data_IF_727781480711
#
_entry.id   IF_727781480711
#
_cell.length_a   1.000
_cell.length_b   1.000
_cell.length_c   1.000
_cell.angle_alpha   90.00
_cell.angle_beta   90.00
_cell.angle_gamma   90.00
#
_symmetry.space_group_name_H-M   'P 1'
#
loop_
_entity.id
_entity.type
_entity.pdbx_description
1 polymer ?
#
# COMPACT_ATOMS: atom_id res chain seq x y z
N UNK A 1 6.72 -2.23 4.13
CA UNK A 1 5.96 -1.55 3.86
C UNK A 1 6.48 0.02 3.53
N UNK A 2 7.11 0.97 4.32
CA UNK A 2 7.54 2.28 3.29
C UNK A 2 7.97 2.19 2.17
N UNK A 3 8.80 1.20 1.13
CA UNK A 3 9.37 1.56 0.26
C UNK A 3 7.92 0.95 -0.77
N UNK A 4 7.08 -0.03 -0.21
CA UNK A 4 5.81 -0.07 -1.04
C UNK A 4 4.93 1.29 -0.95
N UNK A 5 4.71 2.17 -0.18
CA UNK A 5 3.68 3.58 -0.38
C UNK A 5 5.02 4.25 -0.71
N UNK A 6 6.18 4.77 -0.75
CA UNK A 6 7.07 5.23 -2.01
C UNK A 6 6.65 4.77 -2.98
N UNK A 7 6.58 3.01 -3.70
CA UNK A 7 6.29 3.14 -4.64
C UNK A 7 4.50 3.42 -5.27
N UNK A 8 3.89 3.97 -4.96
CA UNK A 8 2.40 4.72 -5.04
C UNK A 8 1.71 3.21 -4.96
N UNK A 9 2.41 2.20 -3.44
CA UNK A 9 1.07 1.04 -3.07
C UNK A 9 0.27 1.85 -2.40
N UNK A 10 -1.22 1.33 -2.87
CA UNK A 10 -2.32 1.40 -1.98
C UNK A 10 -2.61 1.68 -0.60
N UNK A 11 -2.49 2.34 0.22
CA UNK A 11 -2.97 2.10 2.12
C UNK A 11 -3.91 1.83 2.20
N UNK A 12 -4.80 1.54 1.58
CA UNK A 12 -6.37 1.69 1.86
C UNK A 12 -6.90 0.42 1.24
N UNK A 13 -6.09 -0.36 0.45
CA UNK A 13 -6.35 -1.69 -0.45
C UNK A 13 -6.73 -2.41 0.93
N UNK A 14 -7.87 -3.37 0.43
CA UNK A 14 -8.91 -4.09 1.03
C UNK A 14 -8.42 -5.64 1.29
N UNK A 15 -8.53 -6.21 2.08
CA UNK A 15 -8.38 -7.63 1.63
C UNK A 15 -9.96 -8.22 1.57
N UNK A 16 -10.00 -9.85 1.30
CA UNK A 16 -10.62 -10.35 0.73
C UNK A 16 -12.10 -10.18 1.55
N UNK A 17 -11.83 -10.09 2.68
CA UNK A 17 -12.70 -10.01 3.87
C UNK A 17 -13.64 -8.27 3.61
N UNK A 18 -13.06 -7.59 2.66
CA UNK A 18 -13.57 -6.00 2.76
C UNK A 18 -12.63 -4.81 4.03
N UNK A 19 -11.52 -5.77 4.47
CA UNK A 19 -11.24 -4.85 5.31
C UNK A 19 -9.82 -4.22 5.34
N UNK A 20 -9.30 -2.57 5.62
CA UNK A 20 -8.56 -2.05 5.01
C UNK A 20 -7.07 -2.73 6.00
N UNK A 21 -6.16 -2.32 5.29
CA UNK A 21 -4.52 -3.35 5.94
C UNK A 21 -4.58 -2.70 7.26
N UNK A 22 -4.72 -1.59 7.67
CA UNK A 22 -4.69 -0.56 9.07
C UNK A 22 -5.54 -1.25 10.05
N UNK A 23 -7.22 -1.73 9.39
CA UNK A 23 -8.04 -2.17 10.44
C UNK A 23 -7.39 -4.13 10.71
N UNK A 24 -7.35 -4.55 9.58
CA UNK A 24 -6.75 -6.42 10.11
C UNK A 24 -5.40 -5.36 10.77
N UNK A 25 -4.32 -5.11 10.81
CA UNK A 25 -2.93 -4.70 11.48
C UNK A 25 -3.39 -3.92 13.16
N UNK A 26 -4.73 -3.83 13.60
CA UNK A 26 -5.08 -3.36 14.32
C UNK A 26 -5.82 -4.57 15.65
N UNK A 27 -6.22 -6.05 14.49
CA UNK A 27 -7.00 -6.98 15.07
C UNK A 27 -5.36 -8.18 15.36
N UNK A 28 -4.23 -8.19 14.88
CA UNK A 28 -3.25 -8.87 15.22
C UNK A 28 -3.43 -9.28 16.53
N UNK A 29 -2.68 -10.20 17.00
CA UNK A 29 -2.56 -10.79 18.63
C UNK A 29 -1.28 -10.16 18.88
N UNK A 30 -0.16 -9.54 17.75
CA UNK A 30 1.08 -9.20 17.59
C UNK A 30 1.09 -7.26 17.76
N UNK A 31 1.75 -6.71 18.88
CA UNK A 31 1.70 -5.20 18.76
C UNK A 31 2.70 -4.44 17.37
N UNK A 32 1.50 -3.93 16.63
CA UNK A 32 2.30 -3.32 15.59
C UNK A 32 2.07 -2.52 14.93
N UNK A 33 2.74 -1.53 16.62
CA UNK A 33 2.85 -0.20 16.91
C UNK A 33 2.99 0.65 15.72
N UNK A 34 4.44 0.34 15.11
CA UNK A 34 5.37 0.87 14.22
C UNK A 34 4.54 0.89 13.03
N UNK A 35 4.30 0.01 12.36
CA UNK A 35 3.48 -0.48 11.51
C UNK A 35 2.03 0.51 11.28
N UNK A 36 1.34 0.49 12.29
CA UNK A 36 -0.05 1.32 12.67
C UNK A 36 0.26 2.72 12.40
N UNK A 37 1.41 2.89 12.75
CA UNK A 37 1.27 4.71 12.77
C UNK A 37 2.19 5.06 11.42
N UNK A 38 3.13 4.34 11.23
CA UNK A 38 3.53 4.03 9.17
C UNK A 38 2.14 4.35 8.45
N UNK A 39 1.56 3.40 8.45
CA UNK A 39 0.25 3.36 7.60
C UNK A 39 -0.85 4.35 8.19
N UNK A 40 -1.23 5.30 9.09
CA UNK A 40 -1.78 6.42 9.62
C UNK A 40 -1.26 7.58 9.07
N UNK A 41 0.25 7.59 8.83
CA UNK A 41 0.99 8.65 8.82
C UNK A 41 0.93 8.75 6.46
N UNK A 42 0.34 7.72 6.53
CA UNK A 42 0.04 7.84 5.15
C UNK A 42 -1.45 7.73 4.57
N UNK A 43 -1.93 8.40 5.21
CA UNK A 43 -3.50 8.39 4.93
C UNK A 43 -4.32 7.20 5.25
N UNK A 44 -3.73 6.09 5.60
CA UNK A 44 -4.64 4.62 6.17
C UNK A 44 -6.46 5.13 6.90
N UNK A 45 -6.77 4.85 6.30
CA UNK A 45 -8.67 4.88 6.95
C UNK A 45 -8.80 3.42 7.86
N UNK A 46 -9.62 3.44 8.43
CA UNK A 46 -10.57 2.23 9.44
C UNK A 46 -11.39 1.79 8.12
N UNK A 47 -11.47 0.73 7.86
CA UNK A 47 -12.27 0.37 6.45
C UNK A 47 -12.47 -1.15 7.15
N UNK A 48 -13.91 -1.41 7.40
CA UNK A 48 -14.68 -2.79 7.71
C UNK A 48 -15.58 -2.97 6.26
N UNK A 49 -15.38 -4.54 6.18
CA UNK A 49 -16.49 -4.63 5.33
C UNK A 49 -16.76 -3.60 4.10
N UNK A 50 -15.59 -2.94 3.23
CA UNK A 50 -15.58 -1.77 2.58
C UNK A 50 -16.61 -0.29 2.76
N UNK A 51 -16.16 -0.14 4.03
CA UNK A 51 -17.28 0.73 4.57
C UNK A 51 -16.19 1.48 5.26
N UNK A 52 -16.33 2.59 5.93
CA UNK A 52 -15.70 3.27 6.63
C UNK A 52 -15.92 3.24 7.87
N UNK A 53 -15.59 3.06 9.29
CA UNK A 53 -15.82 2.62 10.61
C UNK A 53 -16.23 3.87 11.24
N UNK A 54 -17.87 3.56 11.62
CA UNK A 54 -18.48 5.03 12.05
C UNK A 54 -17.90 5.15 13.87
N UNK A 55 -18.40 5.93 14.20
CA UNK A 55 -18.26 6.53 15.33
C UNK A 55 -18.19 5.40 16.48
N UNK A 56 -19.30 5.23 16.50
CA UNK A 56 -19.82 4.06 17.58
C UNK A 56 -18.73 2.26 17.58
N UNK A 57 -18.45 2.27 16.22
CA UNK A 57 -17.53 0.86 16.15
C UNK A 57 -16.21 1.55 16.48
N UNK A 58 -15.41 2.74 16.35
CA UNK A 58 -14.33 2.96 16.74
C UNK A 58 -14.10 3.08 18.51
N UNK A 59 -15.15 3.40 18.69
CA UNK A 59 -15.08 3.52 20.07
C UNK A 59 -15.01 1.85 20.87
N UNK A 60 -15.82 1.17 19.86
CA UNK A 60 -15.48 -0.35 20.51
C UNK A 60 -14.48 -0.73 20.41
N UNK A 61 -13.73 -0.80 19.04
CA UNK A 61 -12.24 -1.37 18.56
C UNK A 61 -11.49 -0.44 19.64
N UNK A 62 -11.57 0.81 20.15
CA UNK A 62 -10.68 1.25 21.13
C UNK A 62 -10.97 0.22 22.34
N UNK A 63 -11.93 0.12 23.11
CA UNK A 63 -12.23 -0.57 24.27
C UNK A 63 -11.61 -1.86 24.12
N UNK A 64 -11.96 -2.58 23.03
CA UNK A 64 -11.20 -4.27 22.73
C UNK A 64 -9.66 -4.00 22.67
N UNK A 65 -8.85 -2.75 21.78
CA UNK A 65 -7.88 -3.27 21.89
C UNK A 65 -7.31 -2.41 23.27
N UNK A 66 -8.06 -1.61 24.36
CA UNK A 66 -7.61 -1.81 25.57
C UNK A 66 -7.47 -3.07 26.17
N UNK A 67 -8.69 -3.64 26.49
CA UNK A 67 -8.66 -4.95 27.06
C UNK A 67 -7.70 -6.19 27.21
N UNK A 68 -6.81 -5.77 25.50
CA UNK A 68 -6.38 -6.86 24.91
C UNK A 68 -4.37 -5.92 25.14
N UNK A 69 -4.92 -5.16 26.20
CA UNK A 69 -3.17 -4.23 26.44
C UNK A 69 -2.30 -3.14 25.47
N UNK A 70 -3.90 -3.55 24.63
CA UNK A 70 -2.89 -2.67 22.96
C UNK A 70 -3.37 -1.13 23.53
N UNK A 71 -2.97 -0.44 24.51
CA UNK A 71 -3.84 0.79 24.82
C UNK A 71 -2.84 1.95 24.54
N UNK A 72 -1.28 1.98 23.97
CA UNK A 72 -1.08 3.03 22.56
C UNK A 72 -1.89 3.19 21.57
N UNK A 73 -2.44 2.11 21.19
CA UNK A 73 -2.47 1.94 19.24
C UNK A 73 -4.36 2.45 19.87
N UNK A 74 -4.36 1.72 20.82
CA UNK A 74 -6.13 2.30 21.19
C UNK A 74 -6.03 4.11 21.03
N UNK A 75 -5.32 4.91 21.69
CA UNK A 75 -5.39 5.88 21.76
C UNK A 75 -5.00 6.94 20.56
N UNK A 76 -3.87 6.37 19.94
CA UNK A 76 -3.50 7.03 18.28
C UNK A 76 -4.90 6.51 17.46
N UNK A 77 -5.39 5.84 17.59
CA UNK A 77 -6.46 5.77 16.55
C UNK A 77 -7.99 6.21 16.86
N UNK A 78 -8.23 6.63 18.55
CA UNK A 78 -9.28 7.18 18.84
C UNK A 78 -9.48 8.20 18.21
N UNK A 79 -7.94 9.43 18.20
CA UNK A 79 -8.27 10.98 17.51
C UNK A 79 -8.25 10.70 16.41
N UNK A 80 -8.44 11.61 15.58
CA UNK A 80 -8.40 12.30 14.08
C UNK A 80 -7.63 12.47 13.41
N UNK A 81 -6.53 12.89 13.92
CA UNK A 81 -4.90 12.85 13.26
C UNK A 81 -4.38 12.01 14.26
N UNK A 82 -4.36 11.50 14.83
CA UNK A 82 -3.12 10.36 16.20
C UNK A 82 -2.83 9.73 14.94
N UNK A 83 -1.56 9.55 14.59
CA UNK A 83 -0.62 8.72 13.98
C UNK A 83 -0.30 9.66 12.37
N UNK A 84 -1.16 10.56 12.30
CA UNK A 84 -1.17 11.17 11.02
C UNK A 84 -0.29 12.02 11.05
N UNK A 85 0.46 12.13 9.46
CA UNK A 85 0.85 13.29 9.49
C UNK A 85 0.36 14.41 9.19
N UNK A 86 0.79 15.80 9.73
CA UNK A 86 -0.21 17.19 9.78
C UNK A 86 0.93 17.98 9.44
N UNK A 87 0.33 19.34 8.81
CA UNK A 87 0.66 20.72 8.46
C UNK A 87 0.07 21.86 9.77
N UNK A 88 1.65 22.27 10.53
CA UNK A 88 1.14 23.16 11.54
C UNK A 88 0.75 24.50 10.60
N UNK A 89 -0.87 24.60 10.66
CA UNK A 89 -1.63 26.10 9.74
C UNK A 89 -1.15 27.46 10.71
N UNK A 90 -1.18 27.50 11.99
CA UNK A 90 -0.60 28.73 13.28
C UNK A 90 -0.29 28.45 14.07
N UNK A 91 0.54 29.00 14.05
CA UNK A 91 1.73 28.90 15.51
C UNK A 91 1.08 29.77 16.67
N UNK A 92 2.27 29.21 17.69
CA UNK A 92 1.83 29.69 18.95
C UNK A 92 2.20 31.49 18.69
N UNK A 93 2.25 32.12 19.66
CA UNK A 93 2.92 33.69 19.11
C UNK A 93 4.41 34.29 19.20
N UNK A 94 4.88 32.91 19.73
CA UNK A 94 6.52 33.26 19.93
C UNK A 94 7.06 32.43 18.79
N UNK A 95 6.64 31.38 17.63
CA UNK A 95 7.05 30.44 16.96
C UNK A 95 6.69 30.31 15.67
N UNK A 96 6.56 31.40 14.92
CA UNK A 96 5.79 31.64 13.76
C UNK A 96 7.35 31.13 12.60
N UNK A 97 8.59 30.56 13.23
CA UNK A 97 9.18 29.55 12.28
C UNK A 97 8.05 28.21 11.73
N UNK A 98 7.10 27.67 12.76
CA UNK A 98 6.67 26.76 12.42
C UNK A 98 5.83 26.56 11.43
N UNK A 99 5.01 27.55 11.44
CA UNK A 99 3.80 27.77 10.01
C UNK A 99 4.15 27.05 8.99
N UNK A 100 3.59 25.98 8.39
CA UNK A 100 3.80 25.27 7.05
C UNK A 100 4.61 24.02 7.59
N UNK A 101 5.46 24.26 8.45
CA UNK A 101 6.05 22.32 8.96
C UNK A 101 5.53 21.46 9.07
N UNK A 102 5.91 20.29 9.04
CA UNK A 102 5.25 19.06 8.92
C UNK A 102 5.49 18.39 10.49
N UNK A 103 4.58 17.75 11.01
CA UNK A 103 5.01 17.17 12.00
C UNK A 103 4.25 15.50 12.35
N UNK A 104 3.91 14.83 13.15
CA UNK A 104 3.11 13.92 13.36
C UNK A 104 2.48 13.59 14.42
N UNK A 105 1.52 13.81 14.57
CA UNK A 105 0.60 13.75 15.79
C UNK A 105 0.76 12.95 16.80
N UNK A 106 0.99 12.15 17.84
CA UNK A 106 1.50 11.33 18.66
C UNK A 106 0.31 10.82 19.69
N UNK A 107 0.31 11.93 20.26
CA UNK A 107 -1.32 11.82 21.45
C UNK A 107 -2.50 12.93 21.46
N UNK A 108 -3.71 12.33 21.32
CA UNK A 108 -4.60 13.51 21.91
C UNK A 108 -4.93 13.64 23.20
N UNK A 109 -4.85 14.67 23.51
CA UNK A 109 -5.12 15.02 25.18
C UNK A 109 -6.15 15.70 25.32
N UNK A 110 -7.49 15.38 25.44
CA UNK A 110 -8.67 15.33 25.05
C UNK A 110 -9.13 16.29 26.26
N UNK A 111 -8.82 16.46 27.13
CA UNK A 111 -9.25 17.81 28.72
C UNK A 111 -8.70 18.90 28.10
N UNK A 112 -7.50 18.95 27.16
CA UNK A 112 -6.96 20.37 26.94
C UNK A 112 -7.20 20.64 25.59
N UNK A 113 -7.93 19.72 24.50
CA UNK A 113 -7.56 19.92 23.36
C UNK A 113 -6.76 20.47 22.70
N UNK A 114 -5.34 19.51 23.20
CA UNK A 114 -4.05 19.62 22.28
C UNK A 114 -3.90 18.05 22.09
N UNK A 115 -3.03 18.53 21.00
CA UNK A 115 -2.38 17.11 20.80
C UNK A 115 -0.94 17.30 20.50
N UNK A 116 0.10 16.22 21.48
CA UNK A 116 1.75 16.23 21.56
C UNK A 116 2.14 15.64 19.99
N UNK A 117 2.85 16.60 19.81
CA UNK A 117 3.14 16.28 18.11
C UNK A 117 4.80 16.59 17.71
N UNK A 118 5.35 15.30 17.13
CA UNK A 118 6.91 15.43 16.69
C UNK A 118 6.99 16.19 15.66
N UNK A 119 7.95 16.97 14.79
CA UNK A 119 8.34 17.33 14.37
C UNK A 119 9.27 16.71 14.06
N UNK A 120 8.75 16.88 11.94
CA UNK A 120 9.51 15.68 10.86
C UNK A 120 10.95 15.78 11.15
N UNK A 121 11.52 16.79 10.65
CA UNK A 121 13.13 16.95 10.67
C UNK A 121 13.45 17.42 11.71
N UNK A 122 13.37 17.77 12.80
CA UNK A 122 13.96 18.59 14.26
C UNK A 122 13.92 17.61 15.32
N UNK A 123 12.99 16.31 15.13
CA UNK A 123 12.42 15.50 16.04
C UNK A 123 12.17 15.95 17.59
N UNK A 124 11.32 17.84 16.94
CA UNK A 124 11.12 18.28 18.46
C UNK A 124 9.60 17.84 18.83
N UNK A 125 9.15 17.91 20.03
CA UNK A 125 7.90 17.22 20.42
C UNK A 125 7.49 18.75 21.06
N UNK A 126 6.30 19.23 20.28
CA UNK A 126 5.18 20.23 20.80
C UNK A 126 4.21 19.58 21.04
N UNK A 127 3.17 20.59 22.11
CA UNK A 127 1.84 20.71 22.15
C UNK A 127 0.91 21.72 21.64
N UNK A 128 0.23 21.38 20.70
CA UNK A 128 -0.36 21.89 19.66
C UNK A 128 -1.98 21.96 19.62
N UNK A 129 -2.56 22.88 20.01
CA UNK A 129 -4.37 22.74 20.25
C UNK A 129 -4.33 22.31 18.44
N UNK A 130 -5.93 21.50 18.76
CA UNK A 130 -6.51 20.68 17.34
C UNK A 130 -6.74 21.40 16.18
N UNK A 131 -7.16 22.75 16.59
CA UNK A 131 -7.41 23.94 15.69
C UNK A 131 -6.08 24.75 14.86
N UNK A 132 -5.02 24.14 15.87
CA UNK A 132 -3.67 24.72 14.90
C UNK A 132 -3.30 23.80 13.87
N UNK A 133 -3.52 22.00 13.62
CA UNK A 133 -3.45 21.21 13.06
C UNK A 133 -4.18 20.97 11.75
N UNK A 134 -3.70 20.57 10.81
CA UNK A 134 -4.31 20.42 9.50
C UNK A 134 -3.59 18.79 9.12
N UNK A 135 -4.60 18.18 8.84
CA UNK A 135 -4.13 16.65 7.87
C UNK A 135 -3.63 17.07 6.99
N UNK A 136 -2.42 16.62 6.83
CA UNK A 136 -1.51 16.58 5.46
C UNK A 136 -0.71 14.95 5.69
N UNK A 137 -0.99 13.79 5.32
CA UNK A 137 -0.53 12.76 5.05
C UNK A 137 1.00 12.67 3.84
N UNK A 138 1.17 11.73 4.47
CA UNK A 138 2.06 11.22 3.00
C UNK A 138 1.64 11.25 1.82
N UNK A 139 2.72 11.23 1.05
CA UNK A 139 2.25 10.69 -0.78
C UNK A 139 3.58 10.76 -1.10
N UNK A 140 3.53 9.76 -2.45
CA UNK A 140 4.96 9.58 -3.22
C UNK A 140 5.96 10.77 -3.36
N UNK A 141 5.27 11.92 -3.55
CA UNK A 141 5.69 13.26 -4.00
C UNK A 141 5.75 13.87 -2.89
N UNK A 142 5.47 13.70 -1.64
CA UNK A 142 5.89 14.15 -0.30
C UNK A 142 5.89 13.18 1.15
N UNK A 143 6.82 12.27 0.99
CA UNK A 143 7.10 11.68 1.83
C UNK A 143 7.88 11.85 3.08
N UNK A 144 8.65 12.83 3.30
CA UNK A 144 8.97 13.50 4.39
C UNK A 144 10.88 12.38 4.68
N UNK A 145 10.32 11.38 3.80
CA UNK A 145 11.89 10.49 4.00
C UNK A 145 12.15 9.47 2.64
N UNK A 146 12.69 9.16 2.60
CA UNK A 146 13.21 8.46 1.20
C UNK A 146 13.41 7.07 1.90
N UNK A 147 13.35 6.30 0.69
CA UNK A 147 14.02 4.69 1.16
C UNK A 147 14.55 3.67 -0.31
N UNK A 148 15.82 3.68 -0.57
CA UNK A 148 16.04 3.06 -1.61
C UNK A 148 16.26 1.55 -1.31
N UNK A 149 16.20 0.29 -2.56
CA UNK A 149 16.55 -0.68 -2.41
C UNK A 149 17.88 -0.68 -3.11
N UNK A 150 18.65 -1.11 -2.53
CA UNK A 150 20.26 -1.57 -3.06
C UNK A 150 20.60 -2.83 -2.73
N UNK A 151 21.21 -3.83 -3.87
CA UNK A 151 21.28 -5.16 -3.87
C UNK A 151 20.57 -5.68 -2.44
N UNK A 152 19.18 -5.95 -2.85
CA UNK A 152 18.28 -6.39 -1.94
C UNK A 152 18.33 -5.86 -0.53
N UNK A 153 18.77 -4.52 -0.21
CA UNK A 153 18.61 -3.56 1.02
C UNK A 153 17.89 -2.49 0.77
N UNK A 154 17.03 -2.68 1.77
CA UNK A 154 16.13 -1.41 2.37
C UNK A 154 17.23 -0.07 3.06
N UNK A 155 17.44 0.69 2.05
CA UNK A 155 18.17 2.04 3.18
C UNK A 155 17.54 3.39 3.11
N UNK A 156 17.25 3.84 4.61
CA UNK A 156 16.35 4.80 4.21
C UNK A 156 17.05 6.03 4.57
N UNK A 157 16.71 7.06 4.07
CA UNK A 157 17.18 8.65 3.74
C UNK A 157 16.55 9.25 4.32
N UNK A 158 16.86 10.03 5.29
CA UNK A 158 16.43 11.17 6.47
C UNK A 158 16.91 12.17 5.64
N UNK A 159 16.11 13.49 5.80
CA UNK A 159 16.90 14.92 5.32
C UNK A 159 16.27 15.90 6.28
N UNK A 160 16.96 16.92 6.18
CA UNK A 160 17.24 18.59 6.90
C UNK A 160 15.68 19.01 6.84
N UNK A 161 15.23 18.73 5.89
CA UNK A 161 13.71 19.47 5.17
C UNK A 161 13.09 18.75 4.54
N UNK A 162 11.55 19.70 4.34
CA UNK A 162 10.37 19.05 4.09
C UNK A 162 11.24 19.40 2.01
N UNK A 163 11.36 20.24 1.89
CA UNK A 163 11.81 21.46 0.66
C UNK A 163 13.02 20.53 -0.08
N UNK A 164 13.90 20.04 0.55
CA UNK A 164 15.24 18.94 0.45
C UNK A 164 14.25 17.70 0.11
N UNK A 165 13.63 16.70 1.03
CA UNK A 165 12.80 16.08 0.56
C UNK A 165 11.97 15.81 -0.27
N UNK A 166 11.39 17.03 -0.71
CA UNK A 166 10.31 17.13 -1.88
C UNK A 166 11.52 16.41 -3.48
N UNK A 167 12.50 17.97 -3.15
CA UNK A 167 13.71 18.45 -4.10
C UNK A 167 14.20 17.02 -4.97
N UNK A 168 14.71 16.06 -4.09
CA UNK A 168 15.08 14.89 -4.00
C UNK A 168 14.59 14.12 -4.43
N UNK A 169 12.95 13.93 -4.21
CA UNK A 169 12.13 13.08 -4.65
C UNK A 169 11.38 13.57 -6.39
N UNK A 170 11.41 14.52 -6.81
CA UNK A 170 11.61 15.44 -8.10
C UNK A 170 12.85 15.27 -9.19
N UNK A 171 13.72 15.04 -8.34
CA UNK A 171 14.88 14.84 -9.11
C UNK A 171 15.06 13.63 -9.78
N UNK A 172 14.31 11.96 -9.03
CA UNK A 172 14.15 10.86 -9.25
C UNK A 172 13.62 10.59 -10.84
N UNK A 173 12.80 11.72 -10.96
CA UNK A 173 11.29 11.49 -11.79
C UNK A 173 12.29 11.45 -13.38
N UNK A 174 13.45 12.95 -13.04
CA UNK A 174 14.03 13.16 -14.57
C UNK A 174 14.98 12.21 -14.85
N UNK A 175 15.03 11.29 -14.60
CA UNK A 175 16.45 10.48 -14.69
C UNK A 175 15.95 8.94 -15.48
N UNK A 176 14.53 8.96 -15.15
CA UNK A 176 14.00 7.31 -15.84
C UNK A 176 13.98 7.90 -17.29
N UNK A 177 14.53 8.72 -18.23
CA UNK A 177 14.40 8.98 -19.84
C UNK A 177 15.93 8.16 -20.32
N UNK A 178 16.70 8.25 -19.42
CA UNK A 178 18.47 8.53 -19.86
C UNK A 178 19.22 7.47 -19.24
N UNK A 179 18.95 5.88 -19.06
CA UNK A 179 19.30 4.84 -18.90
C UNK A 179 18.98 3.09 -19.46
N UNK A 180 18.62 3.83 -20.59
CA UNK A 180 18.86 2.26 -21.54
C UNK A 180 19.69 2.87 -23.22
N UNK A 181 20.77 2.81 -23.10
CA UNK A 181 21.23 2.80 -24.27
C UNK A 181 21.11 1.54 -25.10
N UNK A 182 20.16 1.82 -25.60
CA UNK A 182 19.40 0.44 -26.53
C UNK A 182 20.62 0.41 -27.94
N UNK A 183 20.88 -0.35 -28.04
CA UNK A 183 21.89 -0.31 -29.32
C UNK A 183 20.72 -0.38 -30.16
N UNK A 184 21.02 0.79 -30.99
CA UNK A 184 19.92 0.68 -32.26
C UNK A 184 20.05 -0.07 -33.22
N UNK A 185 20.75 -1.35 -33.21
CA UNK A 185 20.87 -2.25 -33.99
C UNK A 185 20.31 -3.90 -32.99
N UNK A 186 20.23 -3.86 -31.77
CA UNK A 186 19.72 -4.86 -30.71
C UNK A 186 18.34 -5.67 -31.61
N UNK A 187 17.34 -4.59 -32.10
CA UNK A 187 16.22 -5.31 -32.92
C UNK A 187 16.67 -6.25 -34.03
N UNK A 188 17.38 -5.39 -34.82
CA UNK A 188 17.94 -6.18 -36.34
C UNK A 188 18.64 -7.39 -35.90
N UNK A 189 19.19 -6.98 -34.83
CA UNK A 189 19.95 -8.59 -34.81
C UNK A 189 18.82 -9.32 -34.31
N UNK A 190 18.29 -9.24 -33.16
CA UNK A 190 16.88 -10.32 -32.79
C UNK A 190 16.28 -10.90 -33.76
N UNK A 191 15.50 -9.88 -35.12
CA UNK A 191 14.59 -10.25 -35.92
C UNK A 191 15.74 -11.10 -37.01
N UNK A 192 16.92 -10.85 -37.20
CA UNK A 192 17.64 -11.67 -38.08
C UNK A 192 18.07 -12.89 -37.30
N UNK A 193 18.49 -13.26 -36.18
CA UNK A 193 18.30 -14.26 -35.04
C UNK A 193 17.19 -15.01 -35.14
N UNK A 194 16.02 -14.69 -35.25
CA UNK A 194 14.88 -15.17 -34.95
C UNK A 194 14.52 -15.63 -36.49
N UNK A 195 14.60 -14.92 -38.29
CA UNK A 195 14.61 -15.50 -39.39
C UNK A 195 15.64 -16.74 -39.29
N UNK A 196 17.42 -16.58 -39.19
CA UNK A 196 17.77 -17.95 -39.10
C UNK A 196 17.51 -18.90 -38.40
N UNK A 197 16.91 -18.34 -37.01
CA UNK A 197 16.19 -20.37 -36.83
C UNK A 197 15.04 -20.42 -37.26
N UNK A 198 14.21 -19.82 -37.93
CA UNK A 198 13.50 -20.36 -38.60
C UNK A 198 13.50 -21.05 -40.12
N UNK A 199 14.72 -20.56 -40.44
CA UNK A 199 15.11 -21.29 -41.57
C UNK A 199 15.61 -22.44 -41.26
N UNK A 200 16.68 -22.57 -40.35
CA UNK A 200 17.02 -23.68 -39.68
C UNK A 200 15.89 -24.74 -39.50
N UNK A 201 14.93 -24.95 -39.06
CA UNK A 201 13.92 -25.97 -38.31
C UNK A 201 12.71 -25.89 -39.86
N UNK A 202 12.96 -25.00 -40.63
CA UNK A 202 12.56 -25.48 -42.23
C UNK A 202 11.43 -24.68 -42.06
N UNK A 203 10.94 -23.97 -41.30
CA UNK A 203 9.81 -23.04 -41.09
C UNK A 203 9.34 -21.59 -42.50
N UNK A 204 10.23 -21.61 -43.07
CA UNK A 204 10.54 -19.99 -43.89
C UNK A 204 9.86 -19.61 -44.79
N UNK A 205 8.92 -20.62 -45.05
CA UNK A 205 7.86 -20.40 -46.13
C UNK A 205 6.58 -21.03 -46.15
N UNK A 206 6.21 -20.44 -44.96
CA UNK A 206 4.37 -20.16 -44.61
C UNK A 206 3.38 -19.53 -44.91
N UNK A 207 4.22 -18.59 -46.48
CA UNK A 207 3.33 -17.32 -46.92
C UNK A 207 2.17 -17.44 -47.36
N UNK A 208 1.34 -17.80 -47.13
CA UNK A 208 -0.46 -17.40 -47.93
C UNK A 208 -0.61 -18.54 -48.29
N UNK A 209 -2.47 -18.76 -48.11
CA UNK A 209 -3.02 -18.32 -47.87
C UNK A 209 -4.14 -18.79 -47.12
N UNK A 210 -5.37 -18.68 -46.37
CA UNK A 210 -6.65 -19.28 -45.93
C UNK A 210 -7.28 -20.14 -46.54
N UNK A 211 -7.19 -21.74 -46.06
CA UNK A 211 -8.37 -22.60 -46.47
C UNK A 211 -8.76 -23.50 -44.95
N UNK A 212 -9.93 -23.95 -45.09
CA UNK A 212 -10.34 -24.72 -43.75
C UNK A 212 -9.77 -26.00 -44.10
N UNK A 213 -9.54 -27.01 -43.07
CA UNK A 213 -10.66 -28.17 -43.16
C UNK A 213 -9.84 -28.75 -41.89
N UNK A 214 -10.49 -29.14 -40.73
CA UNK A 214 -10.34 -30.38 -40.34
C UNK A 214 -9.69 -31.51 -39.75
N UNK A 215 -8.85 -31.78 -38.92
CA UNK A 215 -8.34 -33.21 -38.74
C UNK A 215 -8.81 -32.94 -36.54
N UNK A 216 -9.85 -33.61 -36.45
CA UNK A 216 -10.16 -35.02 -35.71
C UNK A 216 -9.44 -35.85 -34.81
N UNK A 217 -9.77 -35.61 -33.70
CA UNK A 217 -9.96 -36.59 -32.38
C UNK A 217 -8.60 -37.61 -32.34
N UNK A 218 -8.39 -37.70 -31.40
CA UNK A 218 -8.36 -39.07 -30.45
C UNK A 218 -8.73 -38.53 -29.34
N UNK A 219 -9.75 -39.10 -28.38
CA UNK A 219 -10.20 -39.42 -27.53
C UNK A 219 -10.13 -40.93 -26.77
N UNK A 220 -9.65 -41.10 -25.86
CA UNK A 220 -9.37 -42.32 -25.18
C UNK A 220 -10.62 -43.02 -24.63
N UNK A 221 -11.22 -44.81 -24.45
CA UNK A 221 -12.20 -45.34 -24.37
C UNK A 221 -11.70 -45.31 -22.45
N UNK A 222 -13.75 -45.15 -22.64
CA UNK A 222 -14.32 -45.35 -21.24
C UNK A 222 -15.01 -47.25 -21.38
N UNK A 223 -14.33 -47.57 -20.46
CA UNK A 223 -14.96 -48.98 -20.30
C UNK A 223 -16.29 -49.33 -19.50
N UNK A 224 -17.52 -49.75 -20.08
CA UNK A 224 -19.12 -50.06 -19.55
C UNK A 224 -18.59 -51.24 -18.80
N UNK A 225 -19.63 -51.41 -17.49
CA UNK A 225 -19.45 -52.29 -16.94
C UNK A 225 -21.11 -52.01 -15.90
N UNK A 226 -22.24 -52.28 -16.74
CA UNK A 226 -23.50 -53.28 -16.44
C UNK A 226 -24.34 -52.75 -15.01
N UNK A 227 -25.76 -51.80 -15.18
CA UNK A 227 -26.51 -51.99 -14.02
C UNK A 227 -26.73 -53.67 -13.87
N UNK A 228 -27.37 -53.35 -12.32
CA UNK A 228 -29.05 -54.18 -12.24
C UNK A 228 -29.63 -53.02 -11.32
N UNK A 229 -31.27 -53.57 -11.05
CA UNK A 229 -32.15 -52.44 -10.76
C UNK A 229 -32.87 -52.61 -9.73
N UNK A 230 -34.19 -51.84 -9.14
CA UNK A 230 -34.65 -51.63 -7.97
C UNK A 230 -34.42 -51.29 -6.75
N UNK A 231 -35.14 -50.42 -5.90
CA UNK A 231 -36.98 -50.60 -5.90
C UNK A 231 -37.11 -50.26 -4.38
N UNK A 232 -38.07 -49.05 -4.19
CA UNK A 232 -38.39 -49.23 -2.43
C UNK A 232 -39.15 -47.80 -2.23
N UNK A 233 -39.94 -47.22 -2.26
CA UNK A 233 -40.73 -46.26 -1.80
C UNK A 233 -40.94 -46.61 -0.20
N UNK A 234 -40.68 -46.04 0.53
CA UNK A 234 -41.53 -45.55 1.54
C UNK A 234 -41.53 -44.31 2.44
N UNK A 235 -42.34 -43.87 3.12
CA UNK A 235 -42.38 -42.45 3.61
C UNK A 235 -42.81 -42.54 4.98
N UNK A 236 -42.57 -41.52 6.20
CA UNK A 236 -43.25 -41.37 7.18
C UNK A 236 -42.77 -41.62 8.25
N UNK A 237 -42.26 -41.38 9.74
CA UNK A 237 -43.23 -40.47 10.25
C UNK A 237 -42.64 -39.45 11.43
#
# INVERSE_FOLDING_TARGET
MSYLLLNGADVNILSVGGDSVLTSTCFDQANHLEAIRLLLSWGAEHIIKGELITKERKLALRQEMSSNGHVEIANIISSELGGRRCEIVSAPKTRDDLVGKTCVAEEYVEISDHYRVTMEFTNEVLRLGANKLKRRDRTPQDPGYYVECKNNRLIRRDFKSNEECRTFVASLGSDEEESSEVDPGAEAKAEQAAADLLSELGLGDLEGPSSSSALKMEKEPAASGKKKKRGGKKKRR
#
